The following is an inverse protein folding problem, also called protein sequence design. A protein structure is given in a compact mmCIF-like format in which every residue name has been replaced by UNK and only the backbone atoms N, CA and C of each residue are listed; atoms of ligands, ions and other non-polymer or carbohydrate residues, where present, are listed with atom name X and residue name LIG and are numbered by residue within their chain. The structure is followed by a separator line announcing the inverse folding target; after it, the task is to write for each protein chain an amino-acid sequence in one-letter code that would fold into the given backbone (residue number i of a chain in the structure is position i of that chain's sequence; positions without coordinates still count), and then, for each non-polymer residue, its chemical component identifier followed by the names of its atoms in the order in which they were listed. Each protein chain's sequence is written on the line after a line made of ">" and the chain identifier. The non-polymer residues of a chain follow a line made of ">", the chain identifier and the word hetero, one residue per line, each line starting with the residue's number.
data_IF_304494416238
#
_entry.id   IF_304494416238
#
_cell.length_a   1.000
_cell.length_b   1.000
_cell.length_c   1.000
_cell.angle_alpha   90.00
_cell.angle_beta   90.00
_cell.angle_gamma   90.00
#
_symmetry.space_group_name_H-M   'P 1'
#
loop_
_entity.id
_entity.type
_entity.pdbx_description
1 polymer ?
#
# COMPACT_ATOMS: atom_id res chain seq x y z
N UNK A 1 -24.45 -5.49 -5.16
CA UNK A 1 -23.77 -4.89 -6.00
C UNK A 1 -22.31 -4.37 -5.30
N UNK A 2 -21.18 -4.69 -5.62
CA UNK A 2 -20.16 -4.34 -4.67
C UNK A 2 -20.03 -2.91 -4.96
N UNK A 3 -19.42 -1.93 -4.10
CA UNK A 3 -19.14 -0.70 -4.46
C UNK A 3 -17.48 -0.29 -4.45
N UNK A 4 -17.88 0.29 -5.65
CA UNK A 4 -16.53 0.53 -5.66
C UNK A 4 -15.78 1.37 -5.11
N UNK A 5 -14.69 1.38 -4.58
CA UNK A 5 -13.63 1.97 -3.97
C UNK A 5 -12.93 3.08 -4.47
N UNK A 6 -12.55 2.60 -5.01
CA UNK A 6 -11.50 3.62 -6.38
C UNK A 6 -11.83 3.16 -7.76
N UNK A 7 -11.65 4.41 -8.23
CA UNK A 7 -12.02 4.14 -9.88
C UNK A 7 -10.81 4.92 -10.87
N UNK A 8 -9.88 4.49 -11.49
CA UNK A 8 -9.20 5.10 -12.74
C UNK A 8 -9.73 5.21 -13.65
N UNK A 9 -9.61 6.60 -14.52
CA UNK A 9 -10.59 6.57 -15.61
C UNK A 9 -9.45 7.69 -16.72
N UNK A 10 -8.99 7.11 -17.43
CA UNK A 10 -7.61 7.43 -18.91
C UNK A 10 -6.82 7.90 -18.45
N UNK A 11 -6.06 7.44 -17.33
CA UNK A 11 -4.84 7.41 -16.67
C UNK A 11 -3.44 7.91 -17.80
N UNK A 12 -2.70 8.89 -17.51
CA UNK A 12 -1.41 9.25 -18.46
C UNK A 12 -0.92 9.85 -17.33
N UNK A 13 0.54 9.24 -17.75
CA UNK A 13 1.46 10.12 -17.15
C UNK A 13 2.77 10.08 -17.63
N UNK A 14 3.60 11.44 -17.80
CA UNK A 14 4.80 11.47 -18.70
C UNK A 14 5.72 12.56 -17.68
N UNK A 15 6.98 12.05 -18.37
CA UNK A 15 7.76 12.49 -17.54
C UNK A 15 9.07 13.20 -18.35
N UNK A 16 8.61 14.54 -18.66
CA UNK A 16 9.55 14.95 -19.63
C UNK A 16 8.73 14.58 -20.89
N UNK A 17 9.53 13.95 -21.97
CA UNK A 17 9.28 13.17 -22.91
C UNK A 17 8.64 12.00 -23.15
N UNK A 18 9.17 11.20 -21.72
CA UNK A 18 8.70 9.94 -21.95
C UNK A 18 7.72 9.31 -20.94
N UNK A 19 6.66 8.71 -22.22
CA UNK A 19 5.38 8.25 -21.52
C UNK A 19 5.46 7.20 -20.53
N UNK A 20 4.71 7.28 -19.04
CA UNK A 20 5.08 6.24 -18.33
C UNK A 20 3.74 5.59 -18.06
N UNK A 21 2.33 6.09 -18.15
CA UNK A 21 1.31 5.38 -18.10
C UNK A 21 0.59 6.32 -19.81
N UNK A 22 -0.14 5.23 -20.02
CA UNK A 22 -1.36 5.41 -21.18
C UNK A 22 -2.60 5.12 -21.43
N UNK A 23 -3.49 5.62 -21.00
CA UNK A 23 -4.56 5.57 -20.87
C UNK A 23 -5.00 4.50 -19.55
N UNK A 24 -4.73 4.25 -18.65
CA UNK A 24 -5.06 3.21 -17.43
C UNK A 24 -6.66 3.43 -17.19
N UNK A 25 -7.09 2.18 -17.18
CA UNK A 25 -8.37 2.40 -16.86
C UNK A 25 -8.78 1.40 -15.72
N UNK A 26 -8.92 1.24 -14.43
CA UNK A 26 -9.46 -0.21 -13.60
C UNK A 26 -10.50 0.35 -12.43
N UNK A 27 -10.98 -0.29 -11.84
CA UNK A 27 -11.91 -0.62 -10.53
C UNK A 27 -11.50 -0.96 -9.51
N UNK A 28 -11.18 -0.84 -8.37
CA UNK A 28 -11.19 -1.63 -6.82
C UNK A 28 -12.37 -1.59 -6.05
N UNK A 29 -12.83 -2.15 -5.61
CA UNK A 29 -14.47 -2.84 -5.17
C UNK A 29 -13.80 -2.51 -3.70
N UNK A 30 -14.90 -2.39 -2.26
CA UNK A 30 -14.68 -2.40 -1.25
C UNK A 30 -14.45 -3.66 -0.84
N UNK A 31 -13.36 -3.97 0.17
CA UNK A 31 -13.27 -4.81 0.62
C UNK A 31 -12.28 -5.64 -0.39
N UNK A 32 -11.80 -5.41 -1.24
CA UNK A 32 -11.18 -6.41 -2.29
C UNK A 32 -9.56 -6.43 -1.94
N UNK A 33 -9.00 -7.37 -1.97
CA UNK A 33 -7.70 -7.42 -1.97
C UNK A 33 -7.02 -7.88 -3.36
N UNK A 34 -6.47 -7.32 -3.71
CA UNK A 34 -6.14 -7.10 -5.07
C UNK A 34 -4.56 -6.71 -5.39
N UNK A 35 -4.02 -7.38 -6.41
CA UNK A 35 -2.29 -6.73 -6.79
C UNK A 35 -2.71 -6.18 -8.11
N UNK A 36 -1.43 -5.31 -7.97
CA UNK A 36 -1.00 -5.15 -9.98
C UNK A 36 0.42 -5.62 -10.08
N UNK A 37 0.45 -6.24 -10.70
CA UNK A 37 1.70 -6.69 -11.79
C UNK A 37 2.12 -6.03 -12.74
N UNK A 38 3.44 -6.72 -12.70
CA UNK A 38 4.02 -6.33 -14.54
C UNK A 38 5.93 -6.52 -14.68
N UNK A 39 6.31 -6.66 -15.55
CA UNK A 39 7.67 -6.17 -15.95
C UNK A 39 8.30 -4.98 -15.15
N UNK A 40 9.39 -4.46 -14.71
CA UNK A 40 10.14 -3.62 -14.46
C UNK A 40 10.13 -2.39 -15.12
N UNK A 41 9.83 -1.51 -14.92
CA UNK A 41 9.29 -0.06 -15.62
C UNK A 41 8.18 0.08 -16.37
N UNK A 42 7.02 -1.11 -16.00
CA UNK A 42 5.89 -1.11 -16.66
C UNK A 42 4.88 0.14 -15.93
N UNK A 43 5.39 1.01 -14.77
CA UNK A 43 4.67 2.00 -14.17
C UNK A 43 3.79 1.80 -12.96
N UNK A 44 4.21 0.65 -12.27
CA UNK A 44 3.66 0.41 -11.40
C UNK A 44 3.58 0.91 -10.04
N UNK A 45 4.50 1.82 -9.66
CA UNK A 45 5.08 2.50 -8.83
C UNK A 45 4.78 4.10 -8.94
N UNK A 46 4.80 4.35 -10.43
CA UNK A 46 4.13 5.95 -10.91
C UNK A 46 2.55 5.60 -10.60
N UNK A 47 1.97 4.62 -10.89
CA UNK A 47 0.39 4.45 -10.77
C UNK A 47 -0.16 4.76 -9.44
N UNK A 48 0.85 4.08 -8.46
CA UNK A 48 0.58 4.20 -7.01
C UNK A 48 0.81 5.57 -6.66
N UNK A 49 1.75 6.39 -6.68
CA UNK A 49 2.36 7.49 -6.68
C UNK A 49 1.37 8.44 -7.53
N UNK A 50 0.73 8.13 -8.21
CA UNK A 50 -0.57 9.35 -9.02
C UNK A 50 -1.87 8.65 -7.71
N UNK A 51 -1.83 7.85 -7.64
CA UNK A 51 -3.02 7.45 -6.59
C UNK A 51 -2.75 8.28 -5.52
N UNK A 52 -1.70 8.10 -4.73
CA UNK A 52 -1.69 8.85 -3.05
C UNK A 52 -1.34 10.11 -3.57
N UNK A 53 -1.32 10.59 -4.14
CA UNK A 53 -1.03 12.08 -4.49
C UNK A 53 1.02 12.98 -4.41
N UNK A 54 1.52 11.99 -4.67
CA UNK A 54 2.81 12.04 -4.37
C UNK A 54 3.23 12.29 -5.92
N UNK A 55 2.35 12.20 -7.16
CA UNK A 55 2.94 12.97 -8.93
C UNK A 55 1.20 13.08 -8.75
N UNK A 56 1.48 14.40 -9.93
CA UNK A 56 0.26 14.78 -10.41
C UNK A 56 0.57 13.95 -11.82
N UNK A 57 -1.41 13.61 -12.57
CA UNK A 57 -1.56 12.83 -13.58
C UNK A 57 -1.26 13.94 -14.88
N UNK A 58 -0.64 13.93 -15.64
CA UNK A 58 -1.13 14.38 -16.82
C UNK A 58 -2.12 14.69 -17.49
N UNK A 59 -3.01 13.46 -17.44
CA UNK A 59 -4.24 13.77 -18.09
C UNK A 59 -4.96 12.33 -17.35
N UNK A 60 -6.31 12.29 -17.22
CA UNK A 60 -7.07 11.41 -16.97
C UNK A 60 -7.37 11.76 -15.51
N UNK A 61 -8.27 11.00 -14.97
CA UNK A 61 -8.88 11.16 -13.44
C UNK A 61 -8.73 9.83 -12.33
N UNK A 62 -8.43 10.54 -11.34
CA UNK A 62 -8.56 9.05 -10.27
C UNK A 62 -10.02 9.17 -8.90
N UNK A 63 -10.97 8.84 -8.89
CA UNK A 63 -12.05 8.68 -7.74
C UNK A 63 -11.82 7.80 -6.79
N UNK A 64 -11.69 8.15 -5.76
CA UNK A 64 -11.87 7.70 -3.90
C UNK A 64 -12.87 7.95 -3.56
N UNK A 65 -13.81 6.69 -3.50
CA UNK A 65 -15.29 7.28 -2.50
C UNK A 65 -16.57 8.24 -3.86
N UNK A 66 -16.10 8.69 -5.19
CA UNK A 66 -16.73 9.00 -6.13
C UNK A 66 -16.36 10.89 -5.75
N UNK A 67 -15.00 10.83 -5.36
CA UNK A 67 -14.39 11.89 -5.58
C UNK A 67 -13.24 11.97 -5.91
N UNK A 68 -12.93 12.88 -6.98
CA UNK A 68 -12.25 13.57 -7.32
C UNK A 68 -10.79 13.45 -7.07
N UNK A 69 -9.40 12.80 -6.90
CA UNK A 69 -8.30 13.17 -6.03
C UNK A 69 -7.33 13.44 -6.66
N UNK A 70 -7.05 13.90 -8.31
CA UNK A 70 -6.59 13.49 -9.11
C UNK A 70 -5.73 14.83 -8.75
N UNK A 71 -4.32 15.05 -8.39
CA UNK A 71 -4.05 16.26 -8.18
C UNK A 71 -3.82 16.75 -6.84
N UNK A 72 -4.36 16.13 -6.06
CA UNK A 72 -4.41 16.49 -4.21
C UNK A 72 -2.88 16.16 -3.60
N UNK A 73 -3.30 17.04 -2.90
CA UNK A 73 -1.39 16.69 -1.96
C UNK A 73 -1.80 15.25 -1.26
N UNK A 74 -0.46 14.84 -0.73
CA UNK A 74 -0.60 13.71 -0.28
C UNK A 74 -1.27 13.81 1.36
N UNK A 75 -1.38 14.43 1.86
CA UNK A 75 -2.04 14.53 3.19
C UNK A 75 -3.92 14.82 3.31
N UNK A 76 -3.97 15.05 2.14
CA UNK A 76 -5.14 15.16 1.84
C UNK A 76 -5.54 13.89 1.54
N UNK A 77 -5.11 13.26 0.32
CA UNK A 77 -5.47 11.65 -0.20
C UNK A 77 -5.60 10.81 1.41
N UNK A 78 -4.71 10.78 2.06
CA UNK A 78 -4.27 10.44 3.37
C UNK A 78 -5.35 10.49 4.56
N UNK A 79 -5.91 11.93 4.82
CA UNK A 79 -7.70 12.17 5.20
C UNK A 79 -8.62 11.93 4.55
N UNK A 80 -8.45 11.16 3.27
CA UNK A 80 -9.74 10.58 2.50
C UNK A 80 -9.50 9.37 3.16
N UNK A 81 -8.67 8.82 3.20
CA UNK A 81 -9.02 7.17 3.86
C UNK A 81 -7.91 6.44 3.61
N UNK A 82 -6.83 7.08 2.36
CA UNK A 82 -6.03 5.97 1.07
C UNK A 82 -4.28 5.85 2.40
N UNK A 83 -4.01 4.81 2.32
CA UNK A 83 -2.80 4.83 3.21
C UNK A 83 -1.62 4.21 2.20
N UNK A 84 -0.60 4.28 2.39
CA UNK A 84 0.69 3.53 1.85
C UNK A 84 1.89 3.33 2.92
N UNK A 85 2.17 2.40 2.80
CA UNK A 85 3.40 1.93 3.41
C UNK A 85 4.11 1.23 2.26
N UNK A 86 5.36 2.20 2.42
CA UNK A 86 6.76 2.38 1.48
C UNK A 86 7.16 1.10 1.06
N UNK A 87 7.71 1.61 -0.27
CA UNK A 87 9.11 0.24 -0.63
C UNK A 87 10.39 0.63 0.33
N UNK A 88 10.47 1.81 0.93
CA UNK A 88 11.14 2.59 1.80
C UNK A 88 10.89 2.37 3.30
N UNK A 89 11.18 1.95 4.01
CA UNK A 89 10.03 2.82 5.71
C UNK A 89 10.36 3.94 6.07
N UNK A 90 9.66 4.33 6.15
CA UNK A 90 9.62 5.83 7.03
C UNK A 90 9.39 5.85 8.00
N UNK A 91 10.45 5.27 8.89
CA UNK A 91 10.72 5.16 10.24
C UNK A 91 11.00 6.50 10.52
N UNK A 92 10.90 6.59 12.37
CA UNK A 92 11.94 7.74 13.11
C UNK A 92 12.89 6.82 13.70
N UNK A 93 14.29 6.49 12.92
CA UNK A 93 15.04 5.49 13.25
C UNK A 93 15.45 5.42 14.96
N UNK A 94 15.80 6.66 15.29
CA UNK A 94 15.81 7.50 16.85
C UNK A 94 14.94 7.02 17.89
N UNK A 95 13.48 7.19 17.19
CA UNK A 95 12.49 6.79 17.94
C UNK A 95 12.00 5.02 18.50
N UNK A 96 11.29 4.73 19.52
CA UNK A 96 11.02 3.45 19.97
C UNK A 96 10.06 2.74 19.21
N UNK A 97 9.95 1.69 19.02
CA UNK A 97 8.47 0.98 17.61
C UNK A 97 7.45 1.68 18.44
N UNK A 98 7.20 1.87 19.58
CA UNK A 98 6.16 2.30 20.10
C UNK A 98 5.80 3.97 19.90
N UNK A 99 6.76 4.96 19.97
CA UNK A 99 6.73 6.17 19.92
C UNK A 99 6.56 6.55 18.54
N UNK A 100 7.17 5.66 17.47
CA UNK A 100 6.52 5.54 16.31
C UNK A 100 5.08 5.94 15.55
N UNK A 101 4.59 4.85 16.54
CA UNK A 101 3.49 4.62 16.28
C UNK A 101 2.30 5.42 17.25
N UNK A 102 2.94 5.91 18.07
CA UNK A 102 2.16 7.56 19.01
C UNK A 102 2.17 8.44 17.94
N UNK A 103 3.68 8.84 17.44
CA UNK A 103 3.33 9.68 16.70
C UNK A 103 2.98 10.41 15.22
N UNK A 104 2.28 8.69 14.60
CA UNK A 104 1.35 8.41 13.50
C UNK A 104 0.02 8.78 13.63
N UNK A 105 -0.61 8.44 15.17
CA UNK A 105 -1.87 8.76 15.85
C UNK A 105 -2.02 9.96 15.84
N UNK A 106 -1.15 10.60 17.04
CA UNK A 106 -1.28 12.13 16.91
C UNK A 106 -1.35 12.92 15.80
N UNK A 107 -0.42 12.28 14.73
CA UNK A 107 -0.44 13.89 13.32
C UNK A 107 -1.99 13.55 12.77
N UNK A 108 -2.27 12.02 12.61
CA UNK A 108 -3.78 11.77 12.15
C UNK A 108 -5.12 12.40 12.79
N UNK A 109 -4.92 12.68 14.68
CA UNK A 109 -6.05 12.99 14.90
C UNK A 109 -6.06 14.45 15.15
N UNK A 110 -4.80 14.98 14.72
CA UNK A 110 -4.61 16.88 14.67
C UNK A 110 -4.46 17.50 16.34
N UNK A 111 -4.21 16.18 17.24
CA UNK A 111 -3.84 16.35 18.29
C UNK A 111 -2.58 17.50 18.44
N UNK A 112 -1.36 17.26 17.47
CA UNK A 112 -0.48 18.16 17.49
C UNK A 112 -0.72 19.37 17.84
N UNK A 113 -1.39 20.16 17.48
CA UNK A 113 -2.00 21.80 18.22
C UNK A 113 -2.14 21.95 19.70
N UNK A 114 -2.28 20.75 20.26
CA UNK A 114 -2.23 20.37 21.83
C UNK A 114 -0.79 21.01 22.43
N UNK A 115 -0.41 21.62 22.55
CA UNK A 115 1.17 21.52 23.42
C UNK A 115 1.04 21.42 24.49
N UNK A 116 -0.22 21.49 25.36
CA UNK A 116 -0.12 21.34 26.67
C UNK A 116 -0.33 20.45 27.36
N UNK A 117 -0.77 18.95 26.58
CA UNK A 117 -0.45 17.64 27.16
C UNK A 117 0.73 16.94 26.86
N UNK A 118 1.49 16.26 27.29
CA UNK A 118 2.66 15.50 26.88
C UNK A 118 2.10 14.03 26.03
N UNK A 119 2.52 13.52 25.27
CA UNK A 119 1.98 12.46 24.12
C UNK A 119 1.92 11.42 25.31
N UNK A 120 3.11 11.44 25.99
CA UNK A 120 3.10 10.28 27.19
C UNK A 120 1.92 10.23 27.92
N UNK A 121 1.18 11.19 28.43
CA UNK A 121 0.03 11.13 29.47
C UNK A 121 -1.15 10.35 28.68
N UNK A 122 -1.13 10.61 27.17
CA UNK A 122 -2.67 10.34 26.20
C UNK A 122 -2.71 8.83 25.93
N UNK A 123 -3.36 8.01 27.23
CA UNK A 123 -3.69 7.14 27.50
C UNK A 123 -4.44 6.17 26.47
N UNK A 124 -5.32 7.03 25.80
CA UNK A 124 -6.20 6.17 24.79
C UNK A 124 -5.42 6.02 23.38
N UNK A 125 -4.25 7.35 22.88
CA UNK A 125 -3.11 7.14 22.20
C UNK A 125 -2.32 5.86 22.02
N UNK A 126 -1.59 5.61 23.77
CA UNK A 126 -0.60 4.61 23.96
C UNK A 126 -1.65 2.88 23.79
N UNK A 127 -3.07 2.46 24.16
CA UNK A 127 -4.03 1.53 24.22
C UNK A 127 -3.69 1.61 22.83
N UNK A 128 -4.38 2.60 21.84
CA UNK A 128 -4.38 1.93 20.83
C UNK A 128 -3.00 1.65 19.84
N UNK A 129 -1.85 2.18 19.84
CA UNK A 129 -0.34 2.10 19.66
C UNK A 129 -0.46 0.50 20.09
N UNK A 130 -0.24 0.68 21.00
CA UNK A 130 -0.33 -1.27 21.35
C UNK A 130 -1.08 -2.23 20.88
N UNK A 131 -2.03 -1.87 20.41
CA UNK A 131 -3.10 -2.85 19.68
C UNK A 131 -2.66 -2.68 18.14
N UNK A 132 -1.93 -1.64 17.77
CA UNK A 132 -1.69 -2.25 16.90
C UNK A 132 -0.42 -2.84 16.56
N UNK A 133 0.78 -2.75 17.55
CA UNK A 133 1.82 -3.38 17.29
C UNK A 133 1.36 -4.84 17.50
N UNK A 134 0.50 -5.48 18.53
CA UNK A 134 -0.39 -6.47 18.39
C UNK A 134 -0.42 -7.35 17.03
N UNK A 135 -1.35 -6.20 16.20
CA UNK A 135 -1.53 -6.93 14.76
C UNK A 135 -0.74 -7.03 14.44
N UNK A 136 0.29 -6.47 14.19
CA UNK A 136 1.65 -6.63 13.27
C UNK A 136 2.76 -7.55 13.74
N UNK A 137 2.63 -7.83 15.41
CA UNK A 137 3.25 -8.94 16.08
C UNK A 137 4.46 -8.13 16.41
N UNK A 138 4.69 -7.16 16.60
CA UNK A 138 5.83 -5.91 17.22
C UNK A 138 5.47 -5.78 19.13
N UNK A 139 4.60 -6.05 19.64
CA UNK A 139 4.30 -5.77 20.87
C UNK A 139 5.26 -6.04 22.38
N UNK A 140 5.82 -7.34 22.10
CA UNK A 140 7.35 -7.55 22.40
C UNK A 140 8.33 -6.22 22.17
N UNK A 141 8.62 -5.97 21.23
CA UNK A 141 9.79 -5.00 20.76
C UNK A 141 8.89 -3.81 20.82
N UNK A 142 7.55 -3.27 21.50
CA UNK A 142 7.52 -2.10 21.60
C UNK A 142 7.99 -0.76 22.30
N UNK A 143 8.72 -1.16 22.91
CA UNK A 143 10.17 -0.45 23.58
C UNK A 143 11.73 -0.19 23.12
N UNK A 144 11.89 -1.01 22.42
CA UNK A 144 13.14 -1.24 21.32
C UNK A 144 12.90 0.42 19.77
N UNK A 145 14.30 0.12 20.08
CA UNK A 145 14.69 1.56 19.34
C UNK A 145 14.21 0.94 17.83
N UNK A 146 13.31 1.71 16.55
CA UNK A 146 13.38 1.02 15.35
C UNK A 146 14.12 0.68 14.14
N UNK A 147 15.22 1.75 14.39
CA UNK A 147 16.07 1.83 13.62
C UNK A 147 16.89 0.27 13.84
N UNK A 148 17.27 -0.04 15.47
CA UNK A 148 17.95 -1.08 15.42
C UNK A 148 16.48 -2.56 14.88
N UNK A 149 15.44 -2.55 14.51
CA UNK A 149 15.03 -3.74 14.06
C UNK A 149 15.12 -4.54 12.56
N UNK A 150 15.15 -5.09 12.59
CA UNK A 150 15.15 -6.48 11.77
C UNK A 150 14.58 -6.19 10.27
N UNK A 151 15.03 -6.04 9.23
CA UNK A 151 14.51 -5.64 7.91
C UNK A 151 12.86 -5.68 7.72
N UNK A 152 12.87 -7.14 8.00
CA UNK A 152 11.24 -7.76 8.26
C UNK A 152 10.44 -6.83 9.26
N UNK A 153 10.89 -6.82 10.17
CA UNK A 153 10.36 -5.88 11.78
C UNK A 153 9.87 -4.41 11.09
N UNK A 154 11.01 -3.13 10.54
CA UNK A 154 10.48 -2.41 10.13
C UNK A 154 9.83 -2.18 8.43
N UNK A 155 9.30 -3.32 8.23
CA UNK A 155 8.36 -3.51 7.22
C UNK A 155 6.93 -3.56 8.00
N UNK A 156 7.08 -4.10 8.87
CA UNK A 156 5.40 -4.24 9.68
C UNK A 156 5.43 -3.13 10.32
N UNK A 157 6.23 -2.56 11.03
CA UNK A 157 6.44 -1.29 11.88
C UNK A 157 5.77 -0.41 10.63
N UNK A 158 5.85 -0.10 9.55
CA UNK A 158 5.24 0.86 8.55
C UNK A 158 3.89 0.56 8.23
N UNK A 159 3.85 -0.93 7.89
CA UNK A 159 2.17 -1.01 7.79
C UNK A 159 1.33 -0.75 9.63
N UNK A 160 2.12 -0.80 10.42
CA UNK A 160 1.32 -0.59 11.70
C UNK A 160 0.89 1.20 11.85
N UNK A 161 2.24 2.16 10.86
CA UNK A 161 1.90 3.16 10.58
C UNK A 161 1.07 3.46 9.54
N UNK A 162 0.74 3.24 8.61
CA UNK A 162 -0.23 3.24 8.16
C UNK A 162 -1.56 2.63 8.27
N UNK A 163 -1.30 1.55 9.25
CA UNK A 163 -3.08 1.49 9.68
C UNK A 163 -3.40 2.79 11.13
N UNK A 164 -2.01 3.22 11.48
CA UNK A 164 -1.95 4.29 12.66
C UNK A 164 -3.18 5.53 12.05
N UNK A 165 -3.35 5.44 10.69
CA UNK A 165 -4.33 6.48 9.68
C UNK A 165 -5.52 6.16 9.77
N UNK A 166 -5.89 4.70 10.40
CA UNK A 166 -7.57 4.61 10.08
C UNK A 166 -7.79 4.37 8.71
N UNK A 167 -6.75 4.01 7.63
CA UNK A 167 -7.44 3.79 6.67
C UNK A 167 -8.35 2.66 5.84
N UNK A 168 -9.19 3.25 4.83
CA UNK A 168 -10.24 2.64 4.31
C UNK A 168 -9.41 1.45 3.21
N UNK A 169 -8.51 2.28 2.55
CA UNK A 169 -7.76 1.67 1.48
C UNK A 169 -6.26 2.16 2.13
N UNK A 170 -5.61 0.33 1.99
CA UNK A 170 -4.10 0.22 2.13
C UNK A 170 -3.90 -0.41 1.13
N UNK A 171 -2.18 0.29 0.58
CA UNK A 171 -1.65 0.68 -0.30
C UNK A 171 -0.06 -0.16 -0.10
N UNK A 172 0.20 -1.27 -0.38
CA UNK A 172 1.76 -2.02 -0.10
C UNK A 172 2.03 -1.69 -1.27
N UNK A 173 3.27 -1.47 -1.23
CA UNK A 173 4.63 -1.29 -1.81
C UNK A 173 5.38 -2.65 -1.88
N UNK A 174 5.18 -3.30 -3.25
CA UNK A 174 6.40 -4.53 -2.72
C UNK A 174 6.64 -5.00 -0.98
N UNK A 175 5.61 -5.42 -0.42
CA UNK A 175 5.82 -5.33 0.88
C UNK A 175 7.02 -6.38 1.58
N UNK A 176 6.92 -7.60 0.58
CA UNK A 176 7.92 -9.01 1.06
C UNK A 176 9.41 -8.69 0.43
N UNK A 177 9.80 -7.70 -0.60
CA UNK A 177 10.86 -6.88 -1.30
C UNK A 177 12.12 -7.40 -0.39
N UNK A 178 13.57 -7.73 -0.67
CA UNK A 178 14.73 -8.42 0.49
C UNK A 178 14.49 -9.33 1.53
N UNK A 179 13.10 -9.63 1.91
CA UNK A 179 12.96 -10.79 2.89
C UNK A 179 13.53 -12.32 2.75
N UNK A 180 13.78 -12.53 3.36
CA UNK A 180 14.03 -14.01 3.43
C UNK A 180 12.91 -14.85 3.27
N UNK A 181 12.29 -16.45 2.63
CA UNK A 181 11.49 -16.77 2.09
C UNK A 181 10.35 -17.19 3.36
N UNK A 182 10.97 -17.01 4.44
CA UNK A 182 10.54 -17.24 5.90
C UNK A 182 9.56 -16.55 6.13
N UNK A 183 10.36 -15.33 6.09
CA UNK A 183 9.77 -13.77 6.57
C UNK A 183 9.12 -13.60 5.56
N UNK A 184 9.33 -13.36 4.37
CA UNK A 184 7.90 -13.42 3.13
C UNK A 184 6.79 -13.96 3.52
N UNK A 185 6.73 -15.71 3.81
CA UNK A 185 5.95 -15.93 4.23
C UNK A 185 5.05 -15.55 5.25
N UNK A 186 5.49 -15.04 5.97
CA UNK A 186 5.02 -14.51 7.80
C UNK A 186 4.44 -13.47 7.32
N UNK A 187 4.99 -12.09 6.39
CA UNK A 187 4.16 -11.24 5.99
C UNK A 187 3.14 -11.61 5.47
N UNK A 188 3.03 -12.55 3.96
CA UNK A 188 1.83 -12.59 3.44
C UNK A 188 0.92 -13.09 4.38
N UNK A 189 1.36 -13.93 5.97
CA UNK A 189 -0.13 -14.38 6.23
C UNK A 189 -0.35 -13.52 7.11
N UNK A 190 0.50 -11.89 7.52
CA UNK A 190 0.06 -10.93 8.26
C UNK A 190 -0.96 -10.15 7.16
N UNK A 191 -0.79 -9.80 6.20
CA UNK A 191 -1.61 -9.03 5.08
C UNK A 191 -2.63 -9.71 4.87
N UNK A 192 -3.10 -11.26 5.08
CA UNK A 192 -3.98 -11.49 4.66
C UNK A 192 -4.99 -11.60 6.00
N UNK A 193 -4.36 -11.71 6.89
CA UNK A 193 -5.06 -11.73 8.43
C UNK A 193 -5.56 -10.51 8.74
N UNK A 194 -4.80 -9.39 8.36
CA UNK A 194 -5.33 -7.93 8.54
C UNK A 194 -6.58 -7.69 7.96
N UNK A 195 -5.92 -8.00 5.97
CA UNK A 195 -7.09 -7.95 5.74
C UNK A 195 -9.08 -8.62 5.94
N UNK A 196 -8.79 -9.88 6.51
CA UNK A 196 -9.89 -10.53 6.90
C UNK A 196 -10.76 -9.88 7.92
N UNK A 197 -9.48 -9.73 9.35
CA UNK A 197 -10.25 -8.71 10.30
C UNK A 197 -10.55 -7.44 10.27
N UNK A 198 -9.54 -6.58 9.37
CA UNK A 198 -9.71 -4.81 9.50
C UNK A 198 -11.35 -4.46 8.33
N UNK A 199 -11.24 -5.75 7.50
CA UNK A 199 -12.10 -5.41 6.55
C UNK A 199 -11.79 -4.29 5.83
N UNK A 200 -10.27 -4.32 5.55
CA UNK A 200 -10.37 -2.75 4.57
C UNK A 200 -9.76 -3.37 2.81
N UNK A 201 -10.29 -2.50 2.49
CA UNK A 201 -9.32 -2.90 0.70
C UNK A 201 -8.03 -2.69 1.23
N UNK A 202 -7.47 -3.31 0.20
CA UNK A 202 -5.96 -3.62 -0.53
C UNK A 202 -5.56 -3.87 -1.29
N UNK A 203 -4.60 -3.14 -2.36
CA UNK A 203 -4.18 -3.12 -3.20
C UNK A 203 -2.71 -3.18 -3.13
N UNK A 204 -1.91 -4.23 -3.62
CA UNK A 204 -0.28 -4.25 -3.64
C UNK A 204 0.12 -4.66 -4.77
N UNK A 205 1.66 -4.09 -4.91
CA UNK A 205 2.30 -4.68 -6.13
C UNK A 205 3.16 -5.78 -5.62
N UNK A 206 3.59 -6.61 -5.92
CA UNK A 206 4.70 -7.36 -6.02
C UNK A 206 5.16 -8.25 -7.22
N UNK A 207 6.10 -8.91 -6.78
CA UNK A 207 7.15 -9.36 -8.23
C UNK A 207 6.69 -11.15 -8.16
N UNK A 208 6.69 -11.70 -6.99
CA UNK A 208 6.36 -12.97 -6.59
C UNK A 208 4.98 -13.72 -6.96
N UNK A 209 4.87 -14.28 -8.05
CA UNK A 209 3.92 -14.63 -8.49
C UNK A 209 2.85 -15.92 -7.86
N UNK A 210 4.16 -16.38 -6.82
CA UNK A 210 2.81 -17.25 -5.59
C UNK A 210 2.49 -16.97 -4.58
N UNK A 211 2.98 -15.44 -4.21
CA UNK A 211 2.46 -14.52 -3.26
C UNK A 211 1.32 -13.85 -4.14
N UNK A 212 1.55 -13.57 -5.35
CA UNK A 212 0.44 -12.68 -6.31
C UNK A 212 -1.27 -13.50 -6.28
N UNK A 213 -0.91 -15.06 -6.47
CA UNK A 213 -1.63 -15.80 -6.87
C UNK A 213 -2.03 -16.42 -5.96
N UNK A 214 -1.39 -17.04 -5.00
CA UNK A 214 -1.95 -17.22 -3.37
C UNK A 214 -2.95 -16.31 -2.56
N UNK A 215 -3.15 -14.92 -2.61
CA UNK A 215 -3.58 -14.06 -1.77
C UNK A 215 -4.70 -13.36 -2.21
N UNK A 216 -4.33 -12.89 -3.69
CA UNK A 216 -5.58 -11.98 -4.32
C UNK A 216 -6.45 -12.50 -5.22
N UNK A 217 -7.72 -11.41 -4.69
CA UNK A 217 -9.07 -11.56 -5.62
C UNK A 217 -8.75 -11.19 -6.55
N UNK A 218 -7.96 -10.26 -7.10
CA UNK A 218 -8.13 -9.89 -8.79
C UNK A 218 -6.90 -9.30 -8.98
N UNK A 219 -6.22 -9.88 -9.94
CA UNK A 219 -4.66 -9.49 -10.37
C UNK A 219 -5.10 -8.53 -11.57
N UNK A 220 -4.52 -7.30 -11.77
CA UNK A 220 -4.43 -6.29 -12.69
C UNK A 220 -2.57 -6.30 -13.43
N UNK A 221 -2.67 -6.57 -14.75
CA UNK A 221 -1.40 -7.23 -15.78
C UNK A 221 -1.08 -5.43 -16.52
N UNK A 222 0.38 -4.77 -15.83
CA UNK A 222 0.68 -3.45 -16.31
C UNK A 222 1.50 -4.19 -17.13
N UNK A 223 1.88 -3.05 -18.34
CA UNK A 223 2.67 -3.66 -19.21
C UNK A 223 3.00 -2.21 -20.16
N UNK A 224 4.36 -1.81 -20.25
CA UNK A 224 4.63 -0.47 -21.26
C UNK A 224 2.91 0.74 -20.38
N UNK A 225 3.30 1.15 -19.60
CA UNK A 225 1.73 1.85 -19.41
C UNK A 225 0.84 1.93 -19.58
N UNK A 226 0.32 0.32 -20.15
CA UNK A 226 -0.94 0.19 -20.01
C UNK A 226 -1.98 -1.03 -19.18
N UNK A 227 -2.95 -0.92 -19.44
CA UNK A 227 -3.63 -2.13 -18.61
C UNK A 227 -3.66 -3.61 -19.30
N UNK A 228 -3.06 -4.34 -19.66
CA UNK A 228 -3.14 -5.69 -20.65
C UNK A 228 -4.05 -6.54 -20.21
N UNK A 229 -4.49 -6.74 -19.08
CA UNK A 229 -5.44 -7.72 -18.41
C UNK A 229 -5.71 -7.44 -16.95
N UNK A 230 -7.16 -8.02 -16.52
CA UNK A 230 -7.33 -8.12 -15.36
C UNK A 230 -7.99 -9.32 -15.12
N UNK A 231 -8.12 -10.09 -14.12
CA UNK A 231 -9.34 -10.71 -13.47
C UNK A 231 -9.02 -11.49 -12.43
N UNK A 232 -9.32 -12.71 -11.62
CA UNK A 232 -9.19 -13.97 -10.95
C UNK A 232 -7.81 -14.25 -11.22
N UNK A 233 -6.88 -14.80 -10.37
CA UNK A 233 -5.80 -15.38 -10.82
C UNK A 233 -5.76 -16.45 -12.18
N UNK A 234 -6.33 -17.67 -11.42
CA UNK A 234 -6.76 -18.77 -12.42
C UNK A 234 -6.67 -18.19 -13.85
N UNK A 235 -7.35 -17.05 -14.26
CA UNK A 235 -7.25 -16.84 -15.06
C UNK A 235 -6.04 -15.78 -15.68
N UNK A 236 -5.77 -14.95 -15.04
CA UNK A 236 -4.31 -14.36 -15.56
C UNK A 236 -3.02 -15.53 -15.50
N UNK A 237 -3.16 -16.01 -14.70
CA UNK A 237 -2.08 -17.05 -15.09
C UNK A 237 -2.00 -18.01 -16.38
N UNK A 238 -2.94 -18.39 -17.30
CA UNK A 238 -3.77 -18.75 -18.30
C UNK A 238 -3.65 -17.61 -19.39
N UNK A 239 -3.45 -16.70 -19.75
CA UNK A 239 -3.28 -15.38 -20.32
C UNK A 239 -2.15 -15.49 -20.97
N UNK A 240 -2.41 -15.85 -22.65
CA UNK A 240 -1.13 -15.98 -23.10
C UNK A 240 -0.37 -14.56 -23.54
N UNK A 241 -1.26 -13.12 -23.31
CA UNK A 241 -0.51 -12.07 -23.50
C UNK A 241 0.23 -11.70 -22.02
N UNK A 242 -0.25 -12.63 -20.94
CA UNK A 242 0.29 -12.18 -19.76
C UNK A 242 1.20 -13.15 -19.73
N UNK A 243 1.75 -14.78 -20.40
CA UNK A 243 2.44 -15.56 -20.04
C UNK A 243 3.74 -14.71 -20.99
N UNK A 244 3.36 -13.93 -22.61
CA UNK A 244 4.23 -13.42 -23.72
C UNK A 244 4.75 -12.62 -22.78
N UNK A 245 4.78 -11.44 -22.04
CA UNK A 245 5.47 -10.44 -21.22
C UNK A 245 6.34 -10.91 -20.42
N UNK A 246 6.07 -12.00 -19.70
CA UNK A 246 7.21 -12.36 -18.62
C UNK A 246 7.87 -13.74 -19.11
N UNK A 247 7.93 -14.19 -20.16
CA UNK A 247 8.71 -15.33 -20.88
C UNK A 247 9.59 -14.41 -22.03
N UNK A 248 9.22 -13.51 -22.51
CA UNK A 248 9.96 -12.53 -23.50
C UNK A 248 11.15 -11.36 -22.44
N UNK A 249 10.78 -11.59 -21.40
CA UNK A 249 12.11 -11.00 -20.10
C UNK A 249 12.96 -12.35 -20.21
N UNK A 250 12.88 -13.11 -20.09
CA UNK A 250 14.13 -14.14 -20.27
C UNK A 250 15.24 -14.43 -21.36
N UNK A 251 14.76 -13.33 -22.26
CA UNK A 251 15.88 -13.69 -23.68
C UNK A 251 16.58 -12.18 -24.01
#
# INVERSE_FOLDING_TARGET
>A
MANTILKVEDLHKSFGGNKVLSGVNFTVEEGELSSIIGPNGAGKTTLFNLITGLHVPTRGAIFFQGKNIAGCQPYEVVRLGIAKAFQITSIFPRLSVLENVKAAIVSHQKRNSNLLTPVSKLKDVHDRAYALLENVGLADQAAQQSGTLAHGNQKRLDIALALALRPQMLMLDEPTAGMSPEERRATVKLVQRLWEQLKITMLFIEHDMDIVFGISQKVRVLCYGSLIAEGPPAEISKNKKVIEVYLGEEL
#
